data_IF_741023465745
#
_entry.id   IF_741023465745
#
_cell.length_a   1.000
_cell.length_b   1.000
_cell.length_c   1.000
_cell.angle_alpha   90.00
_cell.angle_beta   90.00
_cell.angle_gamma   90.00
#
_symmetry.space_group_name_H-M   'P 1'
#
loop_
_entity.id
_entity.type
_entity.pdbx_description
1 polymer ?
#
# COMPACT_ATOMS: atom_id res chain seq x y z
N UNK A 1 -39.70 61.83 54.58
CA UNK A 1 -41.74 61.92 54.89
C UNK A 1 -42.14 61.34 54.10
N UNK A 2 -43.20 60.51 54.10
CA UNK A 2 -44.82 60.01 53.71
C UNK A 2 -44.72 59.61 52.44
N UNK A 3 -45.08 57.78 52.33
CA UNK A 3 -45.94 57.14 51.73
C UNK A 3 -46.63 57.50 51.10
N UNK A 4 -46.79 56.81 49.81
CA UNK A 4 -47.78 55.49 50.06
C UNK A 4 -49.04 55.71 48.93
N UNK A 5 -48.92 54.45 47.83
CA UNK A 5 -50.29 53.67 47.47
C UNK A 5 -50.41 52.57 46.78
N UNK A 6 -50.28 51.43 46.95
CA UNK A 6 -50.50 50.22 46.08
C UNK A 6 -51.27 50.25 44.57
N UNK A 7 -51.18 49.68 43.64
CA UNK A 7 -52.18 48.96 42.69
C UNK A 7 -51.90 47.52 42.89
N UNK A 8 -52.98 46.65 43.38
CA UNK A 8 -52.61 45.16 42.64
C UNK A 8 -53.54 45.19 41.66
N UNK A 9 -52.66 44.54 40.30
CA UNK A 9 -54.05 44.26 39.39
C UNK A 9 -53.31 42.75 39.30
N UNK A 10 -54.52 42.20 39.60
CA UNK A 10 -54.76 40.38 38.99
C UNK A 10 -54.46 40.24 37.60
N UNK A 11 -53.39 39.19 37.69
CA UNK A 11 -52.98 38.53 36.33
C UNK A 11 -53.72 37.49 35.82
N UNK A 12 -54.52 37.48 35.60
CA UNK A 12 -55.54 35.99 34.89
C UNK A 12 -54.18 35.38 34.24
N UNK A 13 -54.29 34.02 34.77
CA UNK A 13 -53.68 32.71 34.59
C UNK A 13 -54.83 32.40 32.89
N UNK A 14 -54.31 32.79 31.84
CA UNK A 14 -54.48 32.33 30.46
C UNK A 14 -53.82 31.32 30.39
N UNK A 15 -53.80 30.00 30.45
CA UNK A 15 -52.85 28.89 30.03
C UNK A 15 -53.55 29.05 28.34
N UNK A 16 -52.15 28.99 28.11
CA UNK A 16 -52.95 28.74 26.20
C UNK A 16 -52.56 26.81 26.16
N UNK A 17 -53.76 26.43 26.21
CA UNK A 17 -53.96 24.81 25.59
C UNK A 17 -52.79 24.72 24.56
N UNK A 18 -51.69 24.53 24.67
CA UNK A 18 -50.71 23.90 23.47
C UNK A 18 -51.14 22.83 23.15
N UNK A 19 -52.44 22.51 21.87
CA UNK A 19 -52.90 21.50 21.12
C UNK A 19 -51.71 21.24 20.60
N UNK A 20 -50.75 20.46 20.63
CA UNK A 20 -49.97 19.86 19.94
C UNK A 20 -50.65 19.29 18.52
N UNK A 21 -50.32 20.05 17.33
CA UNK A 21 -50.40 19.57 16.40
C UNK A 21 -49.55 18.37 15.76
N UNK A 22 -49.99 17.42 15.93
CA UNK A 22 -49.57 16.00 15.14
C UNK A 22 -49.89 16.44 13.46
N UNK A 23 -48.50 16.59 13.09
CA UNK A 23 -48.28 16.57 11.23
C UNK A 23 -48.56 14.98 10.88
N UNK A 24 -49.91 14.89 10.56
CA UNK A 24 -49.90 13.53 10.04
C UNK A 24 -48.65 14.12 8.53
N UNK A 25 -47.68 13.29 8.55
CA UNK A 25 -46.63 13.22 7.43
C UNK A 25 -47.26 11.99 6.32
N UNK A 26 -46.95 12.75 4.82
CA UNK A 26 -47.70 12.37 3.74
C UNK A 26 -46.70 10.83 3.80
N UNK A 27 -46.89 9.88 3.06
CA UNK A 27 -46.03 8.68 2.99
C UNK A 27 -44.96 9.34 1.99
N UNK A 28 -45.25 9.77 1.31
CA UNK A 28 -43.95 10.59 0.59
C UNK A 28 -42.84 11.57 1.04
N UNK A 29 -43.73 12.29 1.93
CA UNK A 29 -42.68 12.94 2.85
C UNK A 29 -42.02 12.15 3.55
N UNK A 30 -42.50 10.86 4.12
CA UNK A 30 -41.76 9.77 5.42
C UNK A 30 -40.53 8.97 4.16
N UNK A 31 -41.33 8.76 3.00
CA UNK A 31 -40.43 8.06 2.55
C UNK A 31 -38.74 9.32 2.21
N UNK A 32 -38.84 10.13 2.02
CA UNK A 32 -38.21 10.78 1.60
C UNK A 32 -37.06 11.14 2.82
N UNK A 33 -37.55 11.46 3.91
CA UNK A 33 -36.92 11.24 5.33
C UNK A 33 -36.23 10.08 5.56
N UNK A 34 -36.47 9.37 5.59
CA UNK A 34 -35.81 8.31 5.47
C UNK A 34 -35.06 8.30 4.97
N UNK A 35 -34.79 8.40 3.72
CA UNK A 35 -33.65 8.14 2.58
C UNK A 35 -32.68 9.67 2.73
N UNK A 36 -33.19 10.66 3.64
CA UNK A 36 -32.03 11.89 3.88
C UNK A 36 -31.27 11.23 5.20
N UNK A 37 -31.58 10.75 6.15
CA UNK A 37 -31.21 9.97 6.95
C UNK A 37 -30.14 9.23 6.88
N UNK A 38 -30.40 8.35 5.14
CA UNK A 38 -29.88 7.14 4.91
C UNK A 38 -28.35 8.08 4.75
N UNK A 39 -28.74 9.19 3.58
CA UNK A 39 -27.72 9.96 3.09
C UNK A 39 -27.03 10.91 4.02
N UNK A 40 -27.33 11.05 4.84
CA UNK A 40 -26.51 11.45 6.50
C UNK A 40 -25.68 10.70 6.70
N UNK A 41 -26.20 8.93 7.14
CA UNK A 41 -25.28 8.07 7.64
C UNK A 41 -24.07 7.79 6.72
N UNK A 42 -24.52 7.68 4.88
CA UNK A 42 -23.72 7.61 4.11
C UNK A 42 -22.49 8.49 4.44
N UNK A 43 -22.83 9.92 4.64
CA UNK A 43 -21.97 10.54 4.18
C UNK A 43 -21.00 11.20 5.21
N UNK A 44 -21.27 10.62 6.83
CA UNK A 44 -20.53 10.50 7.92
C UNK A 44 -19.57 9.46 7.98
N UNK A 45 -20.01 8.03 7.68
CA UNK A 45 -19.22 7.04 7.52
C UNK A 45 -18.08 7.32 6.08
N UNK A 46 -18.45 7.87 4.91
CA UNK A 46 -17.18 8.47 4.32
C UNK A 46 -16.37 9.49 4.64
N UNK A 47 -16.77 10.16 5.87
CA UNK A 47 -16.21 10.91 6.41
C UNK A 47 -15.21 10.37 7.73
N UNK A 48 -15.45 9.33 8.52
CA UNK A 48 -15.23 8.48 9.27
C UNK A 48 -14.22 7.48 8.20
N UNK A 49 -14.26 7.18 6.92
CA UNK A 49 -13.55 6.14 6.60
C UNK A 49 -12.48 7.10 5.89
N UNK A 50 -12.50 8.21 5.41
CA UNK A 50 -11.39 9.19 4.95
C UNK A 50 -10.05 9.59 6.16
N UNK A 51 -11.13 9.47 7.44
CA UNK A 51 -10.04 9.56 8.13
C UNK A 51 -9.21 8.19 8.79
N UNK A 52 -9.46 6.91 8.92
CA UNK A 52 -9.30 5.98 8.74
C UNK A 52 -7.83 5.96 7.77
N UNK A 53 -8.01 6.41 6.21
CA UNK A 53 -7.37 6.39 5.27
C UNK A 53 -6.36 7.44 5.54
N UNK A 54 -6.06 8.87 5.96
CA UNK A 54 -5.63 9.63 6.75
C UNK A 54 -4.98 9.54 7.51
N UNK A 55 -5.21 8.40 8.73
CA UNK A 55 -4.67 7.91 10.08
C UNK A 55 -3.71 6.63 9.24
N UNK A 56 -3.97 6.24 8.56
CA UNK A 56 -2.86 4.85 8.02
C UNK A 56 -2.23 5.18 6.85
N UNK A 57 -1.86 6.73 6.21
CA UNK A 57 -1.67 6.91 5.09
C UNK A 57 -0.34 6.17 4.84
N UNK A 58 0.28 5.97 5.72
CA UNK A 58 1.79 5.11 5.87
C UNK A 58 1.49 3.39 5.45
N UNK A 59 0.51 2.84 5.70
CA UNK A 59 0.28 1.42 6.13
C UNK A 59 -0.32 1.23 4.56
N UNK A 60 0.42 0.86 3.22
CA UNK A 60 0.21 0.45 1.97
C UNK A 60 -1.10 -0.70 1.87
N UNK A 61 -0.73 -1.42 2.83
CA UNK A 61 -0.97 -2.92 3.41
C UNK A 61 -2.12 -2.80 3.83
N UNK A 62 -2.33 -2.22 4.89
CA UNK A 62 -3.43 -2.29 5.46
C UNK A 62 -4.84 -1.39 4.38
N UNK A 63 -3.88 -0.03 3.91
CA UNK A 63 -4.78 0.61 3.37
C UNK A 63 -5.31 -0.05 1.56
N UNK A 64 -5.05 -0.95 1.03
CA UNK A 64 -4.85 -2.32 0.00
C UNK A 64 -6.34 -2.96 0.92
N UNK A 65 -5.96 -3.73 1.48
CA UNK A 65 -6.89 -4.61 2.70
C UNK A 65 -8.15 -3.64 3.03
N UNK A 66 -8.06 -2.56 3.48
CA UNK A 66 -9.35 -1.67 4.25
C UNK A 66 -9.92 -1.97 2.99
N UNK A 67 -10.01 -1.17 1.70
CA UNK A 67 -10.14 -0.53 0.43
C UNK A 67 -11.21 -1.92 0.25
N UNK A 68 -10.05 -3.09 -0.35
CA UNK A 68 -11.09 -4.11 -0.70
C UNK A 68 -12.11 -4.80 0.26
N UNK A 69 -12.14 -4.56 2.02
CA UNK A 69 -12.95 -4.69 3.30
C UNK A 69 -13.93 -4.08 2.64
N UNK A 70 -13.71 -2.77 3.10
CA UNK A 70 -15.18 -1.57 2.76
C UNK A 70 -15.73 -2.01 1.59
N UNK A 71 -15.36 -2.29 -0.15
CA UNK A 71 -15.50 -2.88 -1.20
C UNK A 71 -16.75 -4.16 -0.90
N UNK A 72 -16.15 -5.07 -0.39
CA UNK A 72 -16.98 -6.12 0.56
C UNK A 72 -17.88 -6.09 0.46
N UNK A 73 -18.21 -5.34 2.25
CA UNK A 73 -19.17 -4.58 2.86
C UNK A 73 -20.27 -4.31 2.17
N UNK A 74 -20.01 -2.88 0.79
CA UNK A 74 -20.73 -2.29 0.05
C UNK A 74 -21.88 -3.61 -0.41
N UNK A 75 -21.48 -4.92 -1.14
CA UNK A 75 -21.32 -5.63 -1.47
C UNK A 75 -22.54 -6.65 -0.54
N UNK A 76 -21.98 -6.80 0.61
CA UNK A 76 -22.63 -7.35 1.50
C UNK A 76 -24.24 -6.55 1.69
N UNK A 77 -23.94 -5.57 2.44
CA UNK A 77 -25.09 -4.62 2.36
C UNK A 77 -26.18 -4.62 1.29
N UNK A 78 -26.06 -4.31 -0.14
CA UNK A 78 -27.02 -4.48 -1.04
C UNK A 78 -27.50 -5.64 -0.96
N UNK A 79 -26.56 -6.74 -1.06
CA UNK A 79 -27.27 -8.15 -1.28
C UNK A 79 -28.11 -8.79 0.17
N UNK A 80 -27.58 -8.17 1.05
CA UNK A 80 -28.36 -8.85 2.32
C UNK A 80 -29.84 -7.68 2.17
N UNK A 81 -29.83 -6.25 1.79
CA UNK A 81 -31.28 -5.82 1.29
C UNK A 81 -32.01 -6.61 0.75
N UNK A 82 -31.26 -6.87 -0.66
CA UNK A 82 -31.78 -7.83 -1.33
C UNK A 82 -32.81 -9.10 -1.49
N UNK A 83 -32.09 -9.35 0.38
CA UNK A 83 -32.48 -10.81 0.67
C UNK A 83 -33.80 -10.57 1.48
N UNK A 84 -33.40 -9.63 2.42
CA UNK A 84 -35.14 -8.89 2.85
C UNK A 84 -36.37 -8.47 1.65
N UNK A 85 -36.10 -8.05 1.06
CA UNK A 85 -37.06 -8.17 -0.12
C UNK A 85 -36.93 -8.78 -1.58
N UNK A 86 -37.00 -9.77 -2.03
CA UNK A 86 -36.92 -10.85 -2.55
C UNK A 86 -37.84 -10.94 -4.08
N UNK A 87 -38.97 -10.19 -3.74
CA UNK A 87 -39.64 -10.38 -4.90
C UNK A 87 -39.22 -9.14 -6.40
N UNK A 88 -39.91 -9.94 -6.58
CA UNK A 88 -39.79 -9.29 -8.29
C UNK A 88 -39.89 -8.03 -8.48
N UNK A 89 -41.74 -7.82 -7.83
CA UNK A 89 -42.40 -6.49 -8.34
C UNK A 89 -42.42 -6.10 -6.32
N UNK A 90 -41.38 -5.32 -6.02
CA UNK A 90 -41.50 -4.56 -4.83
C UNK A 90 -42.95 -3.65 -4.43
N UNK A 91 -43.24 -3.10 -5.41
CA UNK A 91 -44.38 -2.33 -5.03
C UNK A 91 -45.43 -2.79 -4.96
N UNK A 92 -45.77 -4.20 -5.57
CA UNK A 92 -46.81 -5.01 -5.41
C UNK A 92 -46.68 -5.82 -3.97
N UNK A 93 -45.77 -6.19 -3.83
CA UNK A 93 -45.74 -7.00 -2.39
C UNK A 93 -45.89 -6.57 -1.32
N UNK A 94 -44.34 -5.27 -1.05
CA UNK A 94 -44.13 -4.29 -0.16
C UNK A 94 -44.99 -2.92 -0.14
N UNK A 95 -45.78 -2.44 -1.03
CA UNK A 95 -46.21 -1.64 -1.17
C UNK A 95 -45.14 -0.26 -0.76
N UNK A 96 -46.07 0.89 -0.98
CA UNK A 96 -45.70 2.32 -0.88
C UNK A 96 -44.65 2.93 0.43
N UNK A 97 -44.43 1.89 1.34
CA UNK A 97 -44.16 2.15 2.44
C UNK A 97 -41.82 1.09 2.38
N UNK A 98 -42.63 0.72 1.20
CA UNK A 98 -40.86 -0.35 0.92
C UNK A 98 -39.25 0.83 0.65
N UNK A 99 -40.02 1.87 0.23
CA UNK A 99 -38.80 2.75 0.15
C UNK A 99 -38.61 3.47 1.33
N UNK A 100 -39.36 3.82 1.93
CA UNK A 100 -38.42 4.50 3.46
C UNK A 100 -37.99 2.72 3.63
N UNK A 101 -38.89 1.69 4.45
CA UNK A 101 -37.68 0.89 4.88
C UNK A 101 -36.68 0.08 4.23
N UNK A 102 -36.31 0.46 2.73
CA UNK A 102 -35.14 0.44 2.32
C UNK A 102 -34.23 1.57 3.00
N UNK A 103 -34.24 2.69 2.83
CA UNK A 103 -33.50 3.67 3.31
C UNK A 103 -33.65 3.43 4.69
N UNK A 104 -34.40 2.96 5.80
CA UNK A 104 -33.93 2.57 7.41
C UNK A 104 -32.85 1.31 7.31
N UNK A 105 -33.31 0.29 6.52
CA UNK A 105 -32.10 -0.28 6.35
C UNK A 105 -30.99 -0.60 5.95
N UNK A 106 -30.86 0.26 5.23
CA UNK A 106 -29.27 1.05 4.69
C UNK A 106 -29.21 2.38 5.48
N UNK A 107 -29.53 3.02 6.34
CA UNK A 107 -29.47 4.24 7.49
C UNK A 107 -28.43 2.78 8.67
N UNK A 108 -28.95 1.90 8.73
CA UNK A 108 -28.78 1.01 10.32
C UNK A 108 -27.92 0.08 9.59
N UNK A 109 -27.56 0.04 8.41
CA UNK A 109 -26.51 -1.24 8.11
C UNK A 109 -25.00 -0.30 8.12
N UNK A 110 -25.29 1.02 7.68
CA UNK A 110 -24.38 2.29 7.13
C UNK A 110 -23.47 2.54 9.01
N UNK A 111 -24.82 2.87 9.95
CA UNK A 111 -24.45 3.42 11.32
C UNK A 111 -23.84 2.11 11.74
N UNK A 112 -23.66 1.34 11.88
CA UNK A 112 -22.95 0.04 12.66
C UNK A 112 -21.75 0.13 11.67
N UNK A 113 -21.43 -0.23 10.45
CA UNK A 113 -20.38 -0.01 9.32
C UNK A 113 -19.28 1.37 9.88
N UNK A 114 -20.37 2.46 10.40
CA UNK A 114 -19.33 3.54 10.74
C UNK A 114 -18.67 3.29 11.89
N UNK A 115 -19.55 2.62 13.35
CA UNK A 115 -18.72 2.16 14.28
C UNK A 115 -17.68 1.42 14.36
N UNK A 116 -17.72 0.41 13.44
CA UNK A 116 -16.80 -0.50 13.31
C UNK A 116 -15.51 0.26 12.45
N UNK A 117 -15.86 1.67 11.90
CA UNK A 117 -14.50 2.26 11.16
C UNK A 117 -14.04 3.36 12.26
N UNK A 118 -14.87 3.97 13.19
CA UNK A 118 -14.92 4.83 14.34
C UNK A 118 -13.48 3.97 15.21
N UNK A 119 -13.69 2.71 15.58
CA UNK A 119 -12.84 2.02 15.96
C UNK A 119 -11.17 1.99 15.35
N UNK A 120 -11.09 2.04 14.11
CA UNK A 120 -9.70 2.42 13.30
C UNK A 120 -9.44 3.31 13.64
N UNK A 121 -10.08 4.68 13.41
CA UNK A 121 -10.31 6.18 13.42
C UNK A 121 -9.88 6.81 15.04
N UNK A 122 -10.12 5.96 15.94
CA UNK A 122 -10.03 6.62 17.23
C UNK A 122 -9.32 5.68 18.10
N UNK A 123 -8.85 4.46 17.50
CA UNK A 123 -7.97 3.70 18.33
C UNK A 123 -8.83 2.98 19.11
N UNK A 124 -7.41 1.48 19.87
CA UNK A 124 -8.57 1.09 21.25
C UNK A 124 -7.08 1.27 22.34
N UNK A 125 -7.92 1.10 23.24
CA UNK A 125 -7.66 1.09 24.55
C UNK A 125 -5.97 0.29 24.79
N UNK A 126 -5.16 0.63 25.89
CA UNK A 126 -3.75 -0.19 25.90
C UNK A 126 -4.44 -1.57 26.40
N UNK A 127 -3.55 -2.82 26.19
CA UNK A 127 -4.75 -3.97 26.65
C UNK A 127 -4.92 -4.71 25.61
N UNK A 128 -5.60 -4.59 24.71
CA UNK A 128 -6.72 -5.07 23.99
C UNK A 128 -5.91 -5.77 22.87
N UNK A 129 -5.35 -7.20 23.40
CA UNK A 129 -4.19 -7.86 22.69
C UNK A 129 -5.19 -8.50 20.97
N UNK A 130 -6.56 -8.35 20.81
CA UNK A 130 -7.12 -8.95 19.77
C UNK A 130 -7.68 -7.60 19.14
N UNK A 131 -7.11 -5.66 19.15
CA UNK A 131 -7.00 -5.17 18.27
C UNK A 131 -6.11 -5.62 16.70
N UNK A 132 -5.49 -5.71 16.97
CA UNK A 132 -4.76 -6.35 15.39
C UNK A 132 -4.16 -5.26 15.16
N UNK A 133 -4.51 -4.47 13.79
CA UNK A 133 -3.99 -3.32 13.54
C UNK A 133 -3.83 -2.20 13.73
N UNK A 134 -5.16 -2.15 14.92
CA UNK A 134 -6.00 -0.99 15.03
C UNK A 134 -4.88 0.00 15.82
N UNK A 135 -4.54 1.15 15.72
CA UNK A 135 -4.54 2.21 16.66
C UNK A 135 -4.15 2.07 18.01
N UNK A 136 -3.25 2.20 18.86
CA UNK A 136 -3.84 2.32 19.98
C UNK A 136 -3.93 3.68 20.78
N UNK A 137 -5.25 3.87 21.96
CA UNK A 137 -4.99 5.76 21.96
C UNK A 137 -3.95 5.53 23.37
N UNK A 138 -3.22 6.76 23.13
CA UNK A 138 -2.18 7.17 24.01
C UNK A 138 -3.06 8.50 24.85
N UNK A 139 -3.56 7.82 25.97
CA UNK A 139 -4.60 8.79 26.77
C UNK A 139 -3.03 9.31 27.99
N UNK A 140 -2.50 10.51 26.52
CA UNK A 140 -1.87 11.31 27.22
C UNK A 140 -1.94 12.55 26.50
N UNK A 141 -3.09 13.35 26.87
CA UNK A 141 -3.19 14.75 26.57
C UNK A 141 -1.77 15.65 27.05
N UNK A 142 -0.57 15.46 26.02
CA UNK A 142 0.23 16.23 26.47
C UNK A 142 1.27 16.21 25.07
N UNK A 143 1.28 17.40 24.66
CA UNK A 143 2.91 17.57 23.85
C UNK A 143 3.43 17.09 22.47
N UNK A 144 3.53 17.26 21.59
CA UNK A 144 3.73 16.68 20.47
C UNK A 144 5.67 16.80 20.87
N UNK A 145 5.74 15.71 20.71
CA UNK A 145 7.44 15.64 21.15
C UNK A 145 7.95 14.66 19.86
N UNK A 146 9.40 15.14 18.78
CA UNK A 146 9.54 14.75 17.92
C UNK A 146 10.76 13.69 17.94
N UNK A 147 10.54 12.57 18.76
CA UNK A 147 11.20 11.37 18.61
C UNK A 147 10.57 10.74 17.72
N UNK A 148 11.67 10.22 16.76
CA UNK A 148 11.14 8.89 16.23
C UNK A 148 11.19 7.66 16.81
N UNK A 149 10.11 6.97 16.89
CA UNK A 149 10.07 5.70 17.54
C UNK A 149 11.37 4.68 16.88
N UNK A 150 11.53 4.12 17.80
CA UNK A 150 12.60 2.99 17.31
C UNK A 150 12.59 1.30 16.48
N UNK A 151 10.83 1.66 16.28
CA UNK A 151 10.00 1.10 15.07
C UNK A 151 10.92 1.11 13.39
N UNK A 152 10.52 2.37 13.52
CA UNK A 152 11.09 2.69 12.09
C UNK A 152 12.51 2.95 11.68
N UNK A 153 13.36 2.71 12.72
CA UNK A 153 14.80 2.16 12.96
C UNK A 153 15.59 0.69 12.27
N UNK A 154 14.38 0.24 12.51
CA UNK A 154 14.10 -1.68 12.61
C UNK A 154 13.56 -1.49 11.26
N UNK A 155 12.68 -1.27 10.47
CA UNK A 155 12.07 -0.96 8.98
C UNK A 155 13.11 -0.76 7.83
N UNK A 156 13.99 0.63 8.02
CA UNK A 156 14.91 0.29 7.24
C UNK A 156 16.28 -0.52 6.80
N UNK A 157 16.56 -0.77 8.20
CA UNK A 157 17.77 -1.85 8.52
C UNK A 157 17.29 -3.07 8.18
N UNK A 158 16.25 -4.04 8.22
CA UNK A 158 15.92 -5.15 7.37
C UNK A 158 15.33 -5.45 6.55
N UNK A 159 14.88 -4.42 5.11
CA UNK A 159 14.79 -4.44 4.04
C UNK A 159 16.44 -4.56 3.39
N UNK A 160 17.25 -4.49 3.76
CA UNK A 160 18.83 -4.63 3.44
C UNK A 160 19.21 -6.37 3.63
N UNK A 161 20.20 -6.34 2.15
CA UNK A 161 20.84 -6.95 1.84
C UNK A 161 21.84 -7.47 2.95
N UNK A 162 21.52 -8.34 3.70
CA UNK A 162 22.88 -8.64 4.48
C UNK A 162 23.91 -9.68 3.96
N UNK A 163 25.45 -9.13 3.94
CA UNK A 163 26.41 -9.65 3.44
C UNK A 163 27.25 -10.47 4.29
N UNK A 164 27.35 -11.55 4.30
CA UNK A 164 28.12 -12.49 5.25
C UNK A 164 29.56 -12.10 5.23
N UNK A 165 30.09 -11.53 6.38
CA UNK A 165 31.70 -11.01 6.41
C UNK A 165 32.18 -11.68 6.95
N UNK A 166 31.64 -12.75 7.98
CA UNK A 166 32.52 -13.78 9.16
C UNK A 166 31.29 -14.75 9.58
N UNK A 167 32.46 -16.17 9.60
CA UNK A 167 31.69 -16.87 9.86
C UNK A 167 32.70 -18.04 10.86
N UNK A 168 32.46 -17.57 12.29
CA UNK A 168 33.54 -18.24 13.22
C UNK A 168 34.65 -17.86 12.86
N UNK A 169 35.94 -18.63 12.73
CA UNK A 169 37.29 -17.70 12.03
C UNK A 169 37.29 -17.77 10.92
N UNK A 170 36.44 -18.04 10.17
CA UNK A 170 36.29 -17.44 8.42
C UNK A 170 35.59 -16.55 7.99
N UNK A 171 36.53 -15.56 7.39
CA UNK A 171 36.08 -14.09 6.82
C UNK A 171 35.60 -14.25 4.95
N UNK A 172 34.81 -13.22 5.03
CA UNK A 172 34.06 -13.71 3.77
C UNK A 172 34.30 -12.27 3.41
N UNK A 173 34.78 -11.56 1.97
CA UNK A 173 34.69 -10.23 1.03
C UNK A 173 34.06 -10.63 -0.09
N UNK A 174 33.42 -11.30 -0.36
CA UNK A 174 32.24 -11.78 -1.64
C UNK A 174 30.67 -10.94 -1.20
N UNK A 175 29.78 -10.87 -2.17
CA UNK A 175 28.79 -10.43 -2.04
C UNK A 175 27.29 -11.50 -1.91
N UNK A 176 28.18 -12.78 -1.47
CA UNK A 176 27.57 -14.33 -0.88
C UNK A 176 28.41 -14.55 0.19
N UNK A 177 28.20 -15.50 0.88
CA UNK A 177 26.35 -15.51 1.71
C UNK A 177 26.04 -14.45 1.93
N UNK A 178 24.43 -14.55 1.70
CA UNK A 178 23.85 -13.21 2.06
C UNK A 178 22.54 -13.84 2.80
N UNK A 179 21.75 -12.42 3.23
CA UNK A 179 20.64 -12.68 3.66
C UNK A 179 19.51 -11.60 3.84
N UNK A 180 18.24 -12.05 3.01
CA UNK A 180 17.14 -10.57 3.10
C UNK A 180 16.17 -11.03 4.14
N UNK A 181 15.54 -10.19 5.01
CA UNK A 181 14.57 -10.15 5.57
C UNK A 181 13.59 -9.74 5.74
N UNK A 182 12.46 -10.38 5.95
CA UNK A 182 10.75 -9.88 5.68
C UNK A 182 10.42 -10.34 7.20
N UNK A 183 10.67 -9.18 7.54
CA UNK A 183 9.96 -8.35 9.11
C UNK A 183 8.82 -8.68 9.04
N UNK A 184 7.82 -7.75 8.16
CA UNK A 184 6.21 -7.92 7.95
C UNK A 184 5.74 -9.20 8.12
N UNK A 185 6.38 -10.43 7.64
CA UNK A 185 5.91 -11.82 7.38
C UNK A 185 6.84 -13.13 8.07
N UNK A 186 7.84 -12.02 9.15
CA UNK A 186 8.60 -12.99 10.02
C UNK A 186 9.41 -14.15 9.10
N UNK A 187 9.99 -14.03 7.71
CA UNK A 187 10.36 -14.77 6.98
C UNK A 187 11.55 -14.20 6.20
N UNK A 188 12.80 -15.29 6.00
CA UNK A 188 14.22 -14.71 5.49
C UNK A 188 14.57 -15.61 3.80
N UNK A 189 14.80 -14.50 3.02
CA UNK A 189 15.72 -15.85 1.95
C UNK A 189 17.14 -15.73 1.92
N UNK A 190 17.95 -15.90 1.21
CA UNK A 190 18.95 -15.85 0.99
C UNK A 190 19.72 -16.87 0.04
N UNK A 191 21.33 -16.80 0.35
CA UNK A 191 22.36 -17.85 -0.62
C UNK A 191 23.20 -18.48 0.32
N UNK A 192 23.58 -19.04 -0.01
CA UNK A 192 24.67 -19.73 0.74
C UNK A 192 26.26 -19.86 -0.08
N UNK A 193 25.52 -19.17 -1.12
CA UNK A 193 26.31 -18.72 -1.50
C UNK A 193 26.67 -20.03 -3.43
N UNK A 194 26.04 -21.06 -2.74
CA UNK A 194 25.82 -22.05 -4.15
C UNK A 194 24.33 -22.47 -4.23
N UNK A 195 23.45 -22.35 -2.93
CA UNK A 195 22.16 -23.13 -2.86
C UNK A 195 21.68 -21.89 -2.09
N UNK A 196 19.81 -21.44 -2.57
CA UNK A 196 19.48 -20.36 -2.38
C UNK A 196 18.72 -21.11 -0.92
N UNK A 197 18.64 -20.48 -0.02
CA UNK A 197 17.47 -20.69 1.30
C UNK A 197 16.52 -19.52 1.73
N UNK A 198 15.67 -20.31 2.15
CA UNK A 198 14.80 -19.43 3.20
C UNK A 198 14.00 -20.20 3.75
N UNK A 199 13.38 -18.97 5.21
CA UNK A 199 13.06 -20.04 6.22
C UNK A 199 11.92 -18.81 6.90
N UNK A 200 11.65 -19.35 8.19
CA UNK A 200 10.87 -18.03 8.88
C UNK A 200 12.03 -17.68 10.17
N UNK A 201 11.64 -17.13 10.89
CA UNK A 201 11.94 -16.51 12.39
C UNK A 201 11.57 -16.20 12.77
N UNK A 202 11.77 -15.84 14.26
CA UNK A 202 10.89 -15.38 15.44
C UNK A 202 11.76 -14.50 15.83
N UNK A 203 11.43 -13.00 16.86
CA UNK A 203 12.44 -12.31 17.18
C UNK A 203 11.03 -12.01 18.68
N UNK A 204 11.85 -11.89 20.31
CA UNK A 204 11.03 -11.57 21.12
C UNK A 204 12.58 -11.01 22.12
N UNK A 205 12.15 -9.66 21.79
CA UNK A 205 13.42 -8.79 22.11
C UNK A 205 14.52 -9.18 21.77
N UNK A 206 15.39 -9.28 22.19
CA UNK A 206 16.45 -9.67 22.15
C UNK A 206 17.22 -11.36 21.64
N UNK A 207 16.05 -12.32 21.62
CA UNK A 207 16.03 -13.33 21.07
C UNK A 207 15.68 -13.58 20.03
N UNK A 208 16.30 -14.07 19.02
CA UNK A 208 16.14 -14.71 17.49
C UNK A 208 16.25 -16.32 17.64
N UNK A 209 14.77 -16.88 17.04
CA UNK A 209 14.76 -18.52 16.81
C UNK A 209 14.17 -18.66 15.22
N UNK A 210 15.39 -19.02 14.64
CA UNK A 210 15.34 -19.57 13.38
C UNK A 210 13.94 -20.82 12.56
N UNK A 211 13.12 -20.40 12.61
CA UNK A 211 12.37 -22.26 12.19
C UNK A 211 13.23 -22.66 10.76
N UNK A 212 13.32 -24.40 10.45
CA UNK A 212 13.69 -25.10 9.73
C UNK A 212 13.93 -24.60 8.37
N UNK A 213 15.06 -24.43 7.98
CA UNK A 213 15.40 -23.46 6.42
C UNK A 213 15.55 -24.61 5.37
N UNK A 214 14.60 -23.97 4.71
CA UNK A 214 14.59 -24.85 3.05
C UNK A 214 15.51 -24.58 2.07
N UNK A 215 16.28 -25.61 1.57
CA UNK A 215 17.65 -25.18 0.37
C UNK A 215 17.22 -25.99 -0.49
N UNK A 216 17.41 -25.27 -1.60
CA UNK A 216 17.62 -26.28 -3.17
C UNK A 216 18.71 -26.85 -3.16
N UNK A 217 18.60 -27.91 -3.76
CA UNK A 217 19.55 -28.88 -4.37
C UNK A 217 20.47 -28.47 -5.61
N UNK A 218 21.42 -28.00 -5.56
CA UNK A 218 22.23 -27.48 -6.87
C UNK A 218 23.37 -28.64 -6.63
N UNK A 219 24.20 -28.94 -7.92
CA UNK A 219 25.49 -29.49 -7.99
C UNK A 219 26.52 -28.12 -7.92
N UNK A 220 27.10 -27.77 -6.65
CA UNK A 220 28.10 -26.71 -6.48
C UNK A 220 29.77 -27.34 -7.10
N UNK A 221 30.47 -26.56 -7.44
CA UNK A 221 31.94 -26.87 -8.05
C UNK A 221 32.67 -26.79 -6.91
N UNK A 222 33.43 -27.85 -6.33
CA UNK A 222 34.29 -27.25 -5.44
C UNK A 222 33.89 -27.90 -4.14
N UNK A 223 34.77 -28.59 -3.18
CA UNK A 223 34.01 -29.09 -1.52
C UNK A 223 34.39 -28.09 -0.52
N UNK A 224 34.58 -26.60 -1.10
CA UNK A 224 34.69 -25.65 -0.16
C UNK A 224 33.25 -25.18 0.04
N UNK A 225 32.52 -25.27 -1.05
CA UNK A 225 30.99 -24.55 -1.37
C UNK A 225 29.80 -25.48 -0.50
N UNK A 226 29.67 -26.58 -0.45
CA UNK A 226 28.83 -27.74 0.35
C UNK A 226 29.39 -27.70 1.80
N UNK A 227 30.82 -27.42 2.28
CA UNK A 227 31.04 -27.03 3.61
C UNK A 227 30.86 -25.61 4.10
N UNK A 228 30.74 -24.49 3.43
CA UNK A 228 30.49 -23.23 3.72
C UNK A 228 28.80 -23.43 4.01
N UNK A 229 28.32 -23.85 3.16
CA UNK A 229 26.59 -24.28 3.09
C UNK A 229 26.37 -25.05 4.74
N UNK A 230 26.80 -26.39 4.81
CA UNK A 230 26.28 -26.61 5.89
C UNK A 230 26.77 -25.63 7.24
N UNK A 231 27.80 -25.42 6.80
CA UNK A 231 28.42 -24.91 8.23
C UNK A 231 27.61 -23.30 8.38
N UNK A 232 27.34 -22.64 7.36
CA UNK A 232 26.10 -21.52 7.60
C UNK A 232 24.57 -21.72 7.97
N UNK A 233 24.40 -22.60 7.70
CA UNK A 233 22.67 -23.42 7.74
C UNK A 233 22.78 -24.07 9.48
N UNK A 234 23.99 -24.43 9.88
CA UNK A 234 24.17 -25.03 11.06
C UNK A 234 24.49 -23.78 11.78
N UNK A 235 25.19 -22.61 11.37
CA UNK A 235 25.36 -21.56 12.61
C UNK A 235 23.77 -21.15 12.56
N UNK A 236 23.00 -20.74 11.90
CA UNK A 236 21.71 -20.38 11.95
C UNK A 236 20.80 -21.11 12.70
N UNK A 237 20.58 -22.43 12.30
CA UNK A 237 19.96 -23.61 13.01
C UNK A 237 20.57 -23.21 15.14
N UNK A 238 21.44 -22.90 15.39
CA UNK A 238 22.07 -22.89 16.55
C UNK A 238 21.39 -21.05 17.09
N UNK A 239 21.39 -20.56 16.17
CA UNK A 239 21.24 -19.19 16.61
C UNK A 239 20.01 -19.19 17.39
N UNK A 240 20.28 -18.33 19.13
CA UNK A 240 19.42 -17.61 19.64
C UNK A 240 19.41 -16.26 19.77
N UNK A 241 20.14 -15.66 19.92
CA UNK A 241 20.55 -14.42 20.17
C UNK A 241 20.94 -13.46 18.86
N UNK A 242 20.56 -12.41 18.71
CA UNK A 242 20.85 -11.06 17.97
C UNK A 242 20.84 -9.92 18.51
N UNK A 243 22.24 -9.18 17.46
CA UNK A 243 22.50 -7.56 18.36
C UNK A 243 22.59 -7.04 16.66
N UNK A 244 22.24 -5.78 16.61
CA UNK A 244 22.41 -4.63 15.67
C UNK A 244 23.11 -3.55 16.48
N UNK A 245 24.36 -3.69 15.87
CA UNK A 245 25.34 -2.30 15.70
C UNK A 245 25.13 -1.35 14.38
N UNK A 246 25.05 -0.35 14.12
CA UNK A 246 24.92 0.07 12.74
C UNK A 246 24.31 -0.19 11.86
N UNK A 247 25.57 -0.74 10.88
CA UNK A 247 25.59 -1.51 10.04
C UNK A 247 26.08 -3.17 9.60
N UNK A 248 25.74 -3.40 11.24
CA UNK A 248 26.65 -4.57 11.21
C UNK A 248 25.39 -5.61 12.18
N UNK A 249 25.33 -6.69 12.12
CA UNK A 249 24.05 -7.64 12.54
C UNK A 249 25.07 -8.50 12.92
N UNK A 250 25.07 -8.88 14.14
CA UNK A 250 25.85 -9.80 15.08
C UNK A 250 24.94 -11.11 15.67
N UNK A 251 24.99 -12.12 14.84
CA UNK A 251 24.26 -13.32 15.53
C UNK A 251 24.84 -14.37 16.36
N UNK A 252 24.36 -14.87 17.78
CA UNK A 252 25.03 -15.55 18.59
C UNK A 252 24.26 -17.16 19.04
N UNK A 253 25.15 -17.88 19.01
CA UNK A 253 24.67 -19.40 19.60
C UNK A 253 24.95 -19.47 21.14
N UNK A 254 26.37 -18.77 21.58
CA UNK A 254 26.40 -18.24 23.05
C UNK A 254 27.03 -17.07 23.66
N UNK A 255 27.85 -16.83 24.18
CA UNK A 255 28.75 -15.93 24.21
C UNK A 255 29.32 -14.61 23.22
N UNK A 256 30.08 -15.74 22.35
CA UNK A 256 30.60 -15.11 20.81
C UNK A 256 29.78 -15.41 19.98
N UNK A 257 29.47 -14.53 19.02
CA UNK A 257 29.04 -14.15 17.93
C UNK A 257 29.61 -15.44 16.35
N UNK A 258 28.32 -16.22 16.48
CA UNK A 258 28.52 -17.31 14.91
C UNK A 258 28.79 -16.75 13.52
N UNK A 259 27.87 -15.96 13.28
CA UNK A 259 27.58 -15.34 11.99
C UNK A 259 27.78 -13.46 12.35
N UNK A 260 28.33 -12.82 11.60
CA UNK A 260 28.03 -11.23 11.38
C UNK A 260 28.51 -10.83 9.97
N UNK A 261 27.51 -10.24 9.94
CA UNK A 261 26.84 -9.78 8.67
C UNK A 261 26.99 -7.79 8.65
N UNK A 262 26.98 -7.65 7.52
CA UNK A 262 27.37 -6.07 7.28
C UNK A 262 26.21 -6.25 5.99
N UNK A 263 25.59 -4.82 6.26
CA UNK A 263 25.15 -3.95 4.58
C UNK A 263 25.82 -3.20 4.10
N UNK A 264 25.52 -2.58 3.08
CA UNK A 264 26.41 -1.65 2.26
C UNK A 264 25.97 -0.63 2.82
N UNK A 265 26.70 0.29 4.07
CA UNK A 265 26.67 1.81 4.19
C UNK A 265 27.30 2.50 2.71
N UNK A 266 26.13 3.12 2.03
CA UNK A 266 26.47 3.93 1.44
C UNK A 266 27.41 5.00 2.25
N UNK A 267 28.66 5.49 1.71
CA UNK A 267 29.47 6.48 2.09
C UNK A 267 28.86 7.92 2.06
N UNK A 268 28.67 8.67 3.59
CA UNK A 268 28.27 9.97 3.56
C UNK A 268 29.14 10.61 2.57
N UNK A 269 28.93 11.29 1.06
CA UNK A 269 29.41 11.95 0.96
C UNK A 269 27.77 13.35 0.41
N UNK A 270 28.21 14.30 1.57
CA UNK A 270 27.04 15.38 1.25
C UNK A 270 26.72 15.95 -0.52
N UNK A 271 25.31 15.55 -0.28
CA UNK A 271 24.66 16.21 -1.95
C UNK A 271 23.36 15.97 -1.25
N UNK A 272 22.47 16.96 -1.40
CA UNK A 272 20.69 17.16 -1.20
C UNK A 272 20.20 16.49 -1.98
N UNK A 273 19.50 15.63 -1.78
CA UNK A 273 19.09 14.64 -2.39
C UNK A 273 17.54 14.13 -1.78
N UNK A 274 16.88 15.04 -2.20
CA UNK A 274 14.73 15.54 -2.21
C UNK A 274 14.54 13.54 -2.74
N UNK A 275 14.02 13.03 -1.28
CA UNK A 275 13.86 11.71 -1.75
C UNK A 275 12.43 11.30 -2.42
N UNK A 276 12.54 11.15 -3.33
CA UNK A 276 12.01 10.92 -4.74
C UNK A 276 11.26 9.10 -4.01
N UNK A 277 9.77 9.33 -3.95
CA UNK A 277 9.10 8.29 -4.44
C UNK A 277 8.55 8.35 -5.29
N UNK A 278 9.15 6.67 -5.99
CA UNK A 278 9.53 6.06 -7.30
C UNK A 278 8.37 5.17 -7.58
N UNK A 279 7.24 5.71 -8.91
CA UNK A 279 6.12 4.91 -9.38
C UNK A 279 6.61 4.24 -10.55
N UNK A 280 6.00 3.26 -11.26
CA UNK A 280 6.44 2.70 -12.26
C UNK A 280 5.00 2.42 -13.34
N UNK A 281 5.76 2.76 -15.41
CA UNK A 281 4.90 2.07 -15.83
C UNK A 281 5.36 1.03 -16.60
N UNK A 282 5.05 -0.08 -16.58
CA UNK A 282 5.68 -1.22 -17.13
C UNK A 282 4.77 -1.70 -18.63
N UNK A 283 5.59 -2.33 -18.95
CA UNK A 283 4.71 -3.26 -20.42
C UNK A 283 5.44 -3.79 -21.50
N UNK A 284 4.90 -3.76 -22.54
CA UNK A 284 6.28 -4.65 -23.32
C UNK A 284 6.52 -3.69 -24.67
N UNK A 285 7.05 -3.98 -25.47
CA UNK A 285 7.48 -3.45 -26.73
C UNK A 285 7.59 -4.52 -27.79
N UNK A 286 6.57 -5.00 -29.25
CA UNK A 286 6.22 -5.49 -29.92
C UNK A 286 6.18 -4.51 -31.14
N UNK A 287 6.74 -5.73 -32.40
CA UNK A 287 6.41 -5.50 -33.92
C UNK A 287 5.92 -6.44 -34.56
N UNK A 288 5.24 -6.14 -35.51
CA UNK A 288 4.60 -7.08 -36.50
C UNK A 288 5.16 -8.04 -37.92
N UNK A 289 6.49 -7.60 -37.71
CA UNK A 289 7.29 -8.24 -38.96
C UNK A 289 7.81 -9.00 -38.19
N UNK A 290 8.01 -10.35 -39.40
CA UNK A 290 8.25 -11.28 -39.33
C UNK A 290 9.91 -11.39 -39.28
N UNK A 291 10.75 -10.34 -38.72
CA UNK A 291 12.03 -10.35 -38.71
C UNK A 291 13.25 -10.54 -37.44
N UNK A 292 13.88 -10.97 -36.91
CA UNK A 292 14.56 -11.31 -35.65
C UNK A 292 15.27 -9.68 -35.41
N UNK A 293 15.22 -9.36 -34.10
CA UNK A 293 15.60 -8.02 -33.49
C UNK A 293 17.46 -8.35 -33.98
N UNK A 294 18.42 -7.84 -34.22
CA UNK A 294 19.68 -7.76 -34.47
C UNK A 294 20.27 -7.94 -32.60
N UNK A 295 21.29 -8.64 -32.63
CA UNK A 295 22.41 -8.55 -30.88
C UNK A 295 22.85 -7.00 -30.38
N UNK A 296 22.82 -6.23 -31.67
CA UNK A 296 23.09 -5.16 -31.28
C UNK A 296 22.26 -4.03 -31.33
N UNK A 297 20.69 -4.24 -31.22
CA UNK A 297 19.97 -3.79 -30.85
C UNK A 297 19.53 -3.17 -29.51
N UNK A 298 19.39 -1.88 -29.60
CA UNK A 298 18.74 -1.01 -28.64
C UNK A 298 17.42 -0.60 -28.83
N UNK A 299 16.44 -0.79 -27.21
CA UNK A 299 15.29 -0.29 -27.36
C UNK A 299 15.42 0.77 -26.16
N UNK A 300 14.97 1.85 -27.06
CA UNK A 300 14.63 3.21 -25.77
C UNK A 300 12.89 3.01 -26.24
N UNK A 301 12.77 3.19 -24.53
CA UNK A 301 11.24 3.63 -24.20
C UNK A 301 11.22 5.29 -23.23
N UNK A 302 9.94 6.23 -23.59
CA UNK A 302 10.16 7.16 -22.79
C UNK A 302 8.69 7.37 -22.42
N UNK A 303 8.78 8.03 -20.93
CA UNK A 303 7.41 8.58 -20.68
C UNK A 303 8.06 9.98 -20.86
N UNK A 304 6.36 10.12 -21.23
CA UNK A 304 6.37 12.06 -22.12
C UNK A 304 5.11 12.46 -21.59
N UNK A 305 5.32 13.92 -21.19
CA UNK A 305 4.22 14.75 -21.19
C UNK A 305 4.21 15.05 -21.98
N UNK A 306 2.74 15.05 -22.77
CA UNK A 306 2.32 15.46 -24.06
C UNK A 306 1.07 16.88 -24.14
N UNK A 307 1.04 17.08 -22.85
CA UNK A 307 0.25 18.09 -22.87
C UNK A 307 -0.61 18.94 -23.71
N UNK A 308 0.49 19.73 -24.05
CA UNK A 308 0.92 20.69 -24.93
C UNK A 308 0.86 20.07 -26.24
N UNK A 309 -0.09 20.84 -27.67
CA UNK A 309 0.02 20.21 -28.67
C UNK A 309 0.92 20.95 -29.97
N UNK A 310 1.47 22.28 -29.12
CA UNK A 310 2.34 22.86 -30.22
C UNK A 310 3.60 22.99 -29.45
N UNK A 311 4.03 22.14 -28.18
CA UNK A 311 5.86 22.28 -28.25
C UNK A 311 6.41 20.94 -27.87
N UNK A 312 7.10 20.77 -27.93
CA UNK A 312 8.40 19.45 -27.67
C UNK A 312 7.66 18.79 -26.39
N UNK A 313 7.18 17.41 -26.28
CA UNK A 313 7.23 17.09 -25.58
C UNK A 313 8.23 16.55 -24.27
N UNK A 314 7.72 16.66 -23.24
CA UNK A 314 8.89 17.08 -21.75
C UNK A 314 9.08 15.37 -21.86
N UNK A 315 10.18 15.20 -21.42
CA UNK A 315 10.87 13.32 -20.87
C UNK A 315 10.27 13.65 -19.45
N UNK A 316 9.68 12.52 -18.82
CA UNK A 316 9.40 12.50 -17.32
C UNK A 316 10.84 11.45 -16.71
N UNK A 317 10.65 9.85 -17.60
CA UNK A 317 11.24 8.84 -17.33
C UNK A 317 11.60 8.21 -18.79
N UNK A 318 13.10 7.39 -19.03
CA UNK A 318 13.72 7.31 -19.91
C UNK A 318 14.28 5.89 -19.53
N UNK A 319 14.39 4.98 -20.45
CA UNK A 319 14.82 3.67 -20.14
C UNK A 319 15.19 2.82 -21.68
N UNK A 320 16.14 2.64 -21.64
CA UNK A 320 17.29 2.31 -22.54
C UNK A 320 17.34 0.64 -22.35
N UNK A 321 17.18 -0.10 -23.25
CA UNK A 321 17.16 -1.89 -23.00
C UNK A 321 18.23 -2.49 -23.85
N UNK A 322 18.53 -3.26 -23.58
CA UNK A 322 20.04 -4.10 -24.47
C UNK A 322 19.08 -5.49 -24.38
N UNK A 323 18.22 -6.16 -25.87
CA UNK A 323 18.21 -7.23 -25.52
C UNK A 323 18.96 -8.59 -25.53
N UNK A 324 20.22 -7.86 -25.76
CA UNK A 324 21.00 -9.46 -25.58
C UNK A 324 20.60 -10.79 -26.41
N UNK A 325 20.12 -10.68 -27.62
CA UNK A 325 19.52 -11.96 -27.98
C UNK A 325 18.04 -12.21 -27.82
N UNK A 326 17.72 -11.39 -27.07
CA UNK A 326 16.30 -11.67 -26.57
C UNK A 326 15.50 -10.96 -27.60
N UNK A 327 14.59 -11.82 -28.33
CA UNK A 327 13.53 -11.45 -29.18
C UNK A 327 11.91 -10.86 -28.46
N UNK A 328 11.10 -9.74 -29.53
CA UNK A 328 9.97 -9.04 -28.88
C UNK A 328 9.07 -10.19 -28.23
N UNK A 329 8.58 -10.13 -27.70
CA UNK A 329 7.73 -8.83 -26.93
C UNK A 329 9.20 -8.66 -25.77
N UNK A 330 9.57 -7.28 -26.09
CA UNK A 330 10.97 -6.43 -25.16
C UNK A 330 10.42 -6.03 -23.42
N UNK A 331 10.09 -6.74 -22.41
CA UNK A 331 9.79 -6.18 -21.17
C UNK A 331 10.75 -4.73 -20.79
N UNK A 332 9.35 -3.73 -20.19
CA UNK A 332 10.71 -2.84 -19.69
C UNK A 332 9.54 -2.07 -18.89
N UNK A 333 10.06 -1.60 -17.57
CA UNK A 333 9.62 -0.79 -16.37
C UNK A 333 10.56 0.56 -16.47
N UNK A 334 9.66 1.47 -16.82
CA UNK A 334 9.99 3.16 -16.50
C UNK A 334 9.69 3.75 -15.21
N UNK A 335 11.06 3.72 -14.67
CA UNK A 335 10.47 4.75 -13.18
C UNK A 335 10.60 6.03 -13.07
N UNK A 336 9.60 5.93 -12.75
CA UNK A 336 9.31 8.05 -12.51
C UNK A 336 9.04 8.40 -11.09
N UNK A 337 9.22 9.90 -10.67
CA UNK A 337 8.76 10.30 -9.52
C UNK A 337 7.43 10.84 -9.82
N UNK A 338 6.13 10.31 -9.28
CA UNK A 338 4.52 10.79 -8.50
C UNK A 338 4.77 12.00 -8.61
N UNK A 339 5.64 12.85 -7.88
CA UNK A 339 5.46 14.37 -7.76
C UNK A 339 5.51 15.32 -9.20
N UNK A 340 6.16 14.82 -10.00
CA UNK A 340 6.20 15.08 -11.47
C UNK A 340 5.18 15.00 -12.46
N UNK A 341 4.20 14.10 -11.70
CA UNK A 341 2.70 13.82 -12.13
C UNK A 341 1.87 14.33 -11.81
N UNK A 342 1.39 16.20 -12.74
CA UNK A 342 0.07 16.37 -12.44
C UNK A 342 -1.80 16.01 -13.11
N UNK A 343 -1.57 16.11 -12.14
CA UNK A 343 -3.63 15.21 -12.92
C UNK A 343 -4.24 16.29 -13.98
N UNK A 344 -3.91 17.22 -14.63
CA UNK A 344 -5.16 17.72 -15.47
C UNK A 344 -3.85 17.45 -16.76
N UNK A 345 -2.67 16.90 -16.54
CA UNK A 345 -1.47 16.54 -17.64
C UNK A 345 -1.57 15.18 -18.24
N UNK A 346 -1.60 15.55 -19.71
CA UNK A 346 -1.79 13.76 -20.23
C UNK A 346 0.08 13.26 -20.84
N UNK A 347 -0.32 11.83 -20.36
CA UNK A 347 1.44 11.44 -20.67
C UNK A 347 0.90 10.40 -21.58
N UNK A 348 1.96 9.64 -22.33
CA UNK A 348 2.04 8.96 -23.03
C UNK A 348 3.42 8.09 -23.33
N UNK A 349 3.57 6.81 -23.43
CA UNK A 349 4.77 6.20 -23.52
C UNK A 349 4.84 6.23 -24.97
N UNK A 350 6.09 6.60 -25.27
CA UNK A 350 6.81 6.01 -26.84
C UNK A 350 7.67 5.10 -27.04
N UNK A 351 8.09 4.75 -27.63
CA UNK A 351 9.08 3.17 -27.79
C UNK A 351 9.39 3.62 -29.11
N UNK A 352 11.29 3.22 -29.13
CA UNK A 352 12.23 3.19 -30.37
C UNK A 352 12.89 2.16 -29.99
N UNK A 353 13.46 1.42 -31.47
CA UNK A 353 14.32 0.72 -31.57
C UNK A 353 15.34 1.23 -32.80
N UNK A 354 16.53 0.95 -32.44
CA UNK A 354 18.01 1.67 -32.63
C UNK A 354 18.69 0.06 -33.13
N UNK A 355 19.17 0.00 -34.19
CA UNK A 355 20.43 -0.75 -34.49
C UNK A 355 21.70 0.17 -34.82
N UNK A 356 22.88 -0.01 -33.86
CA UNK A 356 23.32 0.86 -34.00
C UNK A 356 23.37 2.29 -33.57
N UNK A 357 23.69 3.14 -34.91
CA UNK A 357 23.11 4.56 -34.52
C UNK A 357 21.91 4.90 -35.53
N UNK A 358 21.16 3.60 -36.39
CA UNK A 358 20.23 3.75 -37.41
C UNK A 358 19.05 3.73 -36.76
N UNK A 359 17.74 4.36 -36.65
CA UNK A 359 16.70 3.93 -36.06
C UNK A 359 15.86 2.81 -36.97
N UNK A 360 15.54 2.16 -36.65
CA UNK A 360 14.78 0.82 -37.22
C UNK A 360 13.16 0.76 -37.19
N UNK A 361 12.51 1.22 -35.87
CA UNK A 361 11.33 1.36 -36.09
C UNK A 361 10.93 2.32 -34.68
N UNK A 362 9.94 3.06 -34.41
CA UNK A 362 9.11 3.82 -33.66
C UNK A 362 7.69 3.35 -33.54
N UNK A 363 7.28 3.92 -32.61
CA UNK A 363 5.68 3.96 -32.10
C UNK A 363 4.95 4.89 -32.78
N UNK A 364 3.78 4.77 -33.72
CA UNK A 364 3.12 5.89 -34.65
C UNK A 364 1.74 5.96 -33.91
N UNK A 365 1.35 5.21 -32.84
CA UNK A 365 0.21 5.86 -32.08
C UNK A 365 0.83 6.64 -31.13
N UNK A 366 -0.57 6.79 -30.16
CA UNK A 366 0.46 7.13 -28.65
C UNK A 366 -0.83 6.81 -27.51
N UNK A 367 0.37 5.99 -26.30
CA UNK A 367 -0.23 5.04 -25.71
C UNK A 367 -0.26 5.63 -24.10
N UNK A 368 -1.50 6.09 -24.05
CA UNK A 368 -1.64 7.06 -22.97
C UNK A 368 -1.59 6.34 -21.80
N UNK A 369 -1.16 7.04 -20.41
CA UNK A 369 -0.46 6.16 -19.54
C UNK A 369 -1.02 6.82 -18.08
N UNK A 370 -0.90 7.01 -16.63
CA UNK A 370 -1.16 7.21 -15.33
C UNK A 370 -2.26 8.14 -15.45
N UNK A 371 -2.68 9.65 -15.99
CA UNK A 371 -4.03 10.58 -16.05
C UNK A 371 -4.87 10.24 -16.61
N UNK A 372 -5.96 10.84 -16.11
CA UNK A 372 -7.89 10.42 -16.78
C UNK A 372 -8.09 8.91 -16.89
N UNK A 373 -7.62 8.05 -15.82
CA UNK A 373 -8.40 7.00 -15.67
C UNK A 373 -7.04 5.92 -17.11
N UNK A 374 -6.00 6.48 -17.63
CA UNK A 374 -5.37 5.52 -18.32
C UNK A 374 -4.45 3.78 -16.94
N UNK A 375 -3.98 2.99 -17.86
CA UNK A 375 -3.45 2.26 -17.30
C UNK A 375 -1.77 2.79 -17.03
N UNK A 376 -1.06 1.93 -15.96
CA UNK A 376 0.44 2.39 -15.92
C UNK A 376 0.88 0.56 -16.32
N UNK A 377 -0.02 -0.14 -16.99
CA UNK A 377 0.60 -1.11 -18.08
C UNK A 377 0.29 -1.14 -19.25
N UNK A 378 1.49 -1.18 -20.14
CA UNK A 378 0.89 -0.79 -21.81
C UNK A 378 1.77 -1.72 -22.43
N UNK A 379 0.87 -2.11 -23.62
CA UNK A 379 1.55 -2.90 -25.07
C UNK A 379 2.00 -2.05 -25.98
N UNK A 380 3.13 -1.58 -26.51
CA UNK A 380 3.42 -0.67 -27.71
C UNK A 380 3.73 -1.84 -28.57
N UNK A 381 2.97 -1.68 -29.85
CA UNK A 381 3.33 -1.58 -31.09
C UNK A 381 4.07 -0.94 -31.79
N UNK A 382 5.52 -1.14 -32.09
CA UNK A 382 6.47 0.01 -32.89
C UNK A 382 6.05 -0.54 -34.58
N UNK A 383 6.31 0.30 -35.06
CA UNK A 383 6.17 0.12 -36.80
C UNK A 383 7.79 0.57 -37.17
N UNK A 384 8.06 0.10 -38.37
CA UNK A 384 9.21 -0.12 -39.34
C UNK A 384 9.67 1.54 -40.24
N UNK A 385 10.63 2.50 -39.86
CA UNK A 385 10.69 3.93 -40.87
C UNK A 385 11.28 3.13 -41.54
N UNK A 386 10.43 3.98 -42.73
CA UNK A 386 10.65 3.52 -44.09
C UNK A 386 11.83 4.60 -44.90
#
# INVERSE_FOLDING_TARGET
MKKWKLIVMAAMLLSPLSSAIALAQTQTAMNAGACDDYRKADAEMNTIYQQVMRGYKSDALFIRKIRVAQRAWVVYRDTHLASLYPAANLQREYGSAHAACRCTTLAEATKKRTEELRRWADGVAEGDVCAGSVKVQSNDGSRMSTDVPEYERLDSVFRKKWMLTQMGERSFRSDEPYLVLNVKQGRFSGSTGCNRISGGYRVDGSSLRITPVAVTRRACPGDDAQQIEASFLKALETTTRFQIQGDVVRLYATDSPVLIFKTEAKASATETSDVTETASVTGTVTYLQRVALTPGAVVEVKLLDVSRADAPSVTIAEQVIKPAGRQVPIEFELRYDPRRIEQSHRYAVRARILEGVKLRFTSTQVYPVITGGNPTTVEIVVSPIQ
#
